data_IF_071892779823
#
_entry.id   IF_071892779823
#
_cell.length_a   1.000
_cell.length_b   1.000
_cell.length_c   1.000
_cell.angle_alpha   90.00
_cell.angle_beta   90.00
_cell.angle_gamma   90.00
#
_symmetry.space_group_name_H-M   'P 1'
#
loop_
_entity.id
_entity.type
_entity.pdbx_description
1 polymer ?
#
# COMPACT_ATOMS: atom_id res chain seq x y z
N UNK A 1 -9.60 9.06 25.21
CA UNK A 1 -8.67 8.27 24.27
C UNK A 1 -9.24 7.39 23.56
N UNK A 2 -9.85 8.05 22.51
CA UNK A 2 -10.45 6.98 21.32
C UNK A 2 -10.08 7.64 19.60
N UNK A 3 -9.29 8.71 20.01
CA UNK A 3 -9.21 9.43 17.88
C UNK A 3 -7.54 9.18 17.54
N UNK A 4 -7.38 8.25 17.60
CA UNK A 4 -5.94 7.88 17.06
C UNK A 4 -6.14 6.69 16.12
N UNK A 5 -7.09 5.88 16.23
CA UNK A 5 -7.51 4.52 15.74
C UNK A 5 -7.21 4.83 14.05
N UNK A 6 -7.77 5.33 13.84
CA UNK A 6 -7.79 5.33 12.08
C UNK A 6 -6.36 5.84 11.24
N UNK A 7 -5.64 6.60 12.34
CA UNK A 7 -4.20 6.38 11.52
C UNK A 7 -3.15 5.34 11.98
N UNK A 8 -3.72 4.70 13.35
CA UNK A 8 -3.09 3.82 13.57
C UNK A 8 -3.21 2.60 12.82
N UNK A 9 -4.51 2.38 12.35
CA UNK A 9 -4.97 1.42 11.38
C UNK A 9 -4.53 1.48 10.14
N UNK A 10 -4.23 2.52 9.60
CA UNK A 10 -3.76 3.00 8.17
C UNK A 10 -2.24 2.70 8.10
N UNK A 11 -1.40 2.79 9.37
CA UNK A 11 0.06 3.22 9.63
C UNK A 11 0.28 1.72 10.00
N UNK A 12 -0.28 0.93 10.71
CA UNK A 12 0.14 -0.47 11.52
C UNK A 12 0.28 -1.18 9.79
N UNK A 13 -0.74 -1.14 8.74
CA UNK A 13 -0.42 -2.00 8.14
C UNK A 13 1.08 -1.88 7.07
N UNK A 14 1.47 -0.50 7.23
CA UNK A 14 2.55 0.05 6.38
C UNK A 14 3.71 -0.53 7.07
N UNK A 15 3.60 -0.41 8.62
CA UNK A 15 5.24 -1.11 9.21
C UNK A 15 5.26 -2.44 9.68
N UNK A 16 4.27 -3.01 8.87
CA UNK A 16 4.81 -4.43 8.95
C UNK A 16 5.67 -4.78 7.73
N UNK A 17 5.51 -4.05 6.58
CA UNK A 17 6.33 -4.20 5.41
C UNK A 17 7.99 -3.66 5.48
N UNK A 18 8.21 -3.46 6.83
CA UNK A 18 9.71 -2.94 7.14
C UNK A 18 10.28 -3.55 7.83
N UNK A 19 10.01 -4.96 8.89
CA UNK A 19 10.44 -5.51 9.29
C UNK A 19 11.81 -6.71 8.15
N UNK A 20 12.90 -5.55 7.71
CA UNK A 20 13.64 -6.96 7.15
C UNK A 20 14.58 -7.74 7.86
N UNK A 21 14.59 -9.18 7.47
CA UNK A 21 16.16 -10.01 7.52
C UNK A 21 16.60 -9.65 6.69
N UNK A 22 18.20 -10.21 6.91
CA UNK A 22 19.24 -9.38 6.24
C UNK A 22 19.50 -10.25 5.11
N UNK A 23 20.05 -9.51 3.73
CA UNK A 23 21.06 -10.42 2.72
C UNK A 23 20.57 -11.53 2.00
N UNK A 24 20.80 -11.87 0.67
CA UNK A 24 20.35 -13.13 -0.23
C UNK A 24 18.98 -14.14 -0.19
N UNK A 25 17.68 -13.39 -0.21
CA UNK A 25 16.77 -13.82 -0.44
C UNK A 25 15.43 -13.14 -0.40
N UNK A 26 15.83 -11.61 -0.74
CA UNK A 26 15.07 -10.25 -0.32
C UNK A 26 13.33 -10.83 -1.07
N UNK A 27 12.59 -10.40 -0.43
CA UNK A 27 11.27 -10.74 -1.12
C UNK A 27 11.26 -9.45 -1.85
N UNK A 28 10.59 -9.93 -2.85
CA UNK A 28 10.45 -8.82 -4.27
C UNK A 28 10.02 -7.74 -3.19
N UNK A 29 10.60 -6.27 -3.54
CA UNK A 29 10.04 -5.13 -3.58
C UNK A 29 8.58 -4.68 -3.81
N UNK A 30 7.95 -3.99 -2.61
CA UNK A 30 6.19 -3.62 -2.56
C UNK A 30 6.35 -2.96 -4.31
N UNK A 31 5.27 -3.58 -4.61
CA UNK A 31 5.21 -3.15 -6.37
C UNK A 31 5.44 -1.54 -6.28
N UNK A 32 6.34 -0.84 -7.32
CA UNK A 32 6.15 0.50 -7.30
C UNK A 32 4.89 0.94 -7.57
N UNK A 33 4.54 2.50 -6.80
CA UNK A 33 3.38 2.78 -6.92
C UNK A 33 2.17 2.79 -5.80
N UNK A 34 3.07 1.67 -4.42
CA UNK A 34 1.75 1.15 -3.70
C UNK A 34 2.21 1.62 -2.12
N UNK A 35 2.17 3.34 -2.21
CA UNK A 35 1.99 4.04 -0.89
C UNK A 35 1.09 3.77 -0.03
N UNK A 36 1.19 2.98 0.94
CA UNK A 36 0.21 2.56 2.04
C UNK A 36 -1.24 3.85 2.05
N UNK A 37 -0.55 5.17 2.31
CA UNK A 37 -1.76 6.72 2.37
C UNK A 37 -2.47 6.53 0.40
N UNK A 38 -2.34 5.78 -0.36
CA UNK A 38 -2.84 5.61 -1.75
C UNK A 38 -3.87 5.44 -1.86
N UNK A 39 -4.33 4.36 -0.98
CA UNK A 39 -6.07 3.53 -0.36
C UNK A 39 -6.59 4.90 0.31
N UNK A 40 -6.02 5.70 0.94
CA UNK A 40 -6.88 7.16 1.74
C UNK A 40 -7.38 7.50 0.61
N UNK A 41 -7.14 7.82 -0.32
CA UNK A 41 -7.09 8.51 -1.68
C UNK A 41 -8.79 8.67 -2.33
N UNK A 42 -9.30 7.01 -2.03
CA UNK A 42 -10.37 6.37 -2.60
C UNK A 42 -11.63 7.13 -1.55
N UNK A 43 -11.17 7.78 -0.42
CA UNK A 43 -12.56 7.99 0.45
C UNK A 43 -13.30 9.36 -0.68
N UNK A 44 -14.34 9.42 -0.25
CA UNK A 44 -15.19 10.90 -0.54
C UNK A 44 -14.60 12.39 -0.42
N UNK A 45 -13.63 12.32 0.93
CA UNK A 45 -12.91 13.51 1.05
C UNK A 45 -12.17 14.29 0.24
N UNK A 46 -11.67 13.20 -0.97
CA UNK A 46 -11.15 14.06 -1.89
C UNK A 46 -11.84 14.02 -3.60
N UNK A 47 -11.17 15.13 -4.22
CA UNK A 47 -12.29 15.32 -5.36
C UNK A 47 -11.11 14.51 -6.26
N UNK A 48 -11.54 14.55 -8.01
CA UNK A 48 -11.08 14.00 -8.45
C UNK A 48 -9.38 14.73 -9.03
N UNK A 49 -9.58 15.99 -9.01
CA UNK A 49 -8.47 16.83 -9.40
C UNK A 49 -7.87 16.27 -8.04
N UNK A 50 -8.12 16.21 -6.92
CA UNK A 50 -7.09 16.43 -5.67
C UNK A 50 -6.36 15.08 -5.44
N UNK A 51 -7.20 13.84 -5.81
CA UNK A 51 -6.55 12.77 -5.72
C UNK A 51 -5.76 12.63 -7.61
N UNK A 52 -5.94 13.27 -8.68
CA UNK A 52 -4.83 13.11 -9.24
C UNK A 52 -3.34 13.74 -8.89
N UNK A 53 -3.72 14.86 -8.54
CA UNK A 53 -2.36 15.76 -7.92
C UNK A 53 -1.76 15.17 -7.06
N UNK A 54 -2.48 14.42 -5.83
CA UNK A 54 -1.42 13.73 -4.94
C UNK A 54 -1.40 12.44 -4.98
N UNK A 55 -1.52 12.01 -6.59
CA UNK A 55 -0.99 10.49 -7.05
C UNK A 55 0.24 10.86 -7.57
N UNK A 56 0.32 11.56 -8.51
CA UNK A 56 1.47 12.25 -8.96
C UNK A 56 2.21 12.90 -8.07
N UNK A 57 1.77 13.45 -6.81
CA UNK A 57 3.21 13.82 -5.91
C UNK A 57 3.25 12.21 -5.41
N UNK A 58 2.67 11.47 -5.01
CA UNK A 58 3.07 10.49 -4.60
C UNK A 58 4.33 9.51 -4.91
N UNK A 59 4.36 9.74 -6.55
CA UNK A 59 5.36 9.01 -7.12
C UNK A 59 6.98 10.12 -7.25
N UNK A 60 6.23 11.45 -7.45
CA UNK A 60 7.73 11.93 -7.32
C UNK A 60 8.10 12.37 -5.82
N UNK A 61 7.38 12.49 -4.87
CA UNK A 61 8.04 12.80 -3.80
C UNK A 61 7.25 11.74 -2.63
N UNK A 62 7.42 10.71 -2.15
CA UNK A 62 6.61 10.42 -1.45
C UNK A 62 6.55 10.88 0.42
N UNK A 63 7.56 11.45 0.72
CA UNK A 63 7.50 12.37 1.78
C UNK A 63 6.64 13.71 1.50
N UNK A 64 6.92 14.25 0.87
CA UNK A 64 5.92 15.26 0.86
C UNK A 64 4.37 15.15 0.17
N UNK A 65 4.44 14.06 -0.40
CA UNK A 65 2.78 13.34 -0.14
C UNK A 65 2.48 12.78 0.95
N UNK A 66 3.28 12.55 2.07
CA UNK A 66 3.17 12.20 3.65
C UNK A 66 2.65 13.33 4.23
N UNK A 67 3.01 14.86 4.18
CA UNK A 67 2.83 15.80 4.38
C UNK A 67 1.50 16.33 3.82
N UNK A 68 1.22 16.35 2.63
CA UNK A 68 0.07 16.60 2.07
C UNK A 68 -1.09 16.35 2.53
N UNK A 69 -1.47 14.65 2.56
CA UNK A 69 -2.24 13.74 3.09
C UNK A 69 -2.50 14.27 4.44
N UNK A 70 -1.48 14.34 5.48
CA UNK A 70 -1.66 14.79 6.85
C UNK A 70 -2.93 16.10 6.96
N UNK A 71 -1.73 17.16 6.19
CA UNK A 71 -2.45 17.95 6.16
C UNK A 71 -3.76 18.16 5.89
N UNK A 72 -4.29 17.66 4.90
CA UNK A 72 -5.96 17.40 4.01
C UNK A 72 -6.44 16.69 5.23
N UNK A 73 -5.97 15.77 5.96
CA UNK A 73 -7.10 14.95 6.80
C UNK A 73 -7.33 15.82 8.46
N UNK A 74 -6.04 16.77 8.41
CA UNK A 74 -6.33 17.39 9.64
C UNK A 74 -7.30 18.52 9.64
N UNK A 75 -7.26 19.22 8.19
CA UNK A 75 -8.37 20.05 7.18
C UNK A 75 -9.66 20.05 7.62
N UNK A 76 -9.67 18.45 7.06
CA UNK A 76 -11.51 17.67 6.48
C UNK A 76 -11.71 17.59 8.34
N UNK A 77 -10.79 17.15 9.32
CA UNK A 77 -11.40 16.50 10.78
C UNK A 77 -12.03 18.04 11.96
N UNK A 78 -10.66 19.44 11.27
CA UNK A 78 -11.28 20.45 11.89
C UNK A 78 -12.73 20.39 11.18
N UNK A 79 -13.00 21.21 10.01
CA UNK A 79 -14.18 21.07 9.19
C UNK A 79 -14.97 20.57 10.11
N UNK A 80 -15.17 18.75 9.59
CA UNK A 80 -15.82 18.18 10.46
C UNK A 80 -16.41 18.66 12.10
N UNK A 81 -15.30 18.94 12.81
CA UNK A 81 -15.76 19.63 14.16
C UNK A 81 -16.14 20.79 14.82
N UNK A 82 -16.02 21.35 13.59
CA UNK A 82 -16.56 22.46 13.54
C UNK A 82 -18.21 23.16 13.15
N UNK A 83 -18.07 22.04 12.02
CA UNK A 83 -19.77 21.52 11.56
C UNK A 83 -20.68 21.24 13.19
N UNK A 84 -19.81 20.03 13.73
CA UNK A 84 -20.86 19.40 14.43
C UNK A 84 -20.94 20.69 15.90
N UNK A 85 -19.75 21.38 16.37
CA UNK A 85 -20.18 22.47 17.08
C UNK A 85 -21.01 23.15 16.88
N UNK A 86 -21.11 23.86 15.50
CA UNK A 86 -22.42 24.56 14.90
C UNK A 86 -23.56 24.31 15.54
N UNK A 87 -24.06 22.69 14.96
CA UNK A 87 -25.04 22.04 14.98
C UNK A 87 -25.47 22.03 16.36
N UNK A 88 -24.73 21.53 17.53
CA UNK A 88 -24.34 21.46 19.02
C UNK A 88 -24.61 23.31 19.56
N UNK A 89 -24.42 23.81 19.00
CA UNK A 89 -24.89 25.39 19.15
C UNK A 89 -26.39 26.00 18.93
N UNK A 90 -26.79 25.31 17.65
CA UNK A 90 -27.72 25.60 17.53
C UNK A 90 -28.96 24.71 18.33
N UNK A 91 -28.44 23.76 19.13
CA UNK A 91 -29.74 22.68 19.82
C UNK A 91 -29.73 23.02 21.12
N UNK A 92 -28.51 23.45 21.52
CA UNK A 92 -28.34 24.74 22.89
C UNK A 92 -29.72 25.84 22.67
N UNK A 93 -29.08 26.88 21.75
CA UNK A 93 -30.04 28.40 21.67
C UNK A 93 -31.26 27.82 21.16
N UNK A 94 -31.48 26.56 20.66
CA UNK A 94 -33.53 25.96 20.86
C UNK A 94 -34.24 26.55 21.37
N UNK A 95 -35.04 27.65 21.48
CA UNK A 95 -35.63 28.31 23.10
C UNK A 95 -37.01 26.97 22.61
N UNK A 96 -37.55 26.83 21.99
CA UNK A 96 -39.06 25.90 21.60
C UNK A 96 -38.70 24.51 21.53
N UNK A 97 -39.58 23.42 21.96
CA UNK A 97 -39.36 21.59 21.87
C UNK A 97 -38.97 21.43 20.59
N UNK A 98 -39.88 22.12 19.59
CA UNK A 98 -39.74 21.92 17.96
C UNK A 98 -38.24 22.30 17.83
N UNK A 99 -38.06 23.07 17.63
CA UNK A 99 -36.74 23.67 17.55
C UNK A 99 -35.63 22.97 18.16
N UNK A 100 -35.53 22.22 18.84
CA UNK A 100 -34.48 21.50 19.93
C UNK A 100 -34.50 20.21 19.37
N UNK A 101 -36.08 19.22 19.13
CA UNK A 101 -35.84 18.28 17.72
C UNK A 101 -35.03 18.11 16.74
N UNK A 102 -36.06 19.69 15.84
CA UNK A 102 -35.24 19.69 14.92
C UNK A 102 -33.88 19.70 14.58
N UNK A 103 -32.84 20.66 15.78
CA UNK A 103 -31.71 20.73 15.60
C UNK A 103 -31.46 19.44 16.47
N UNK A 104 -31.68 18.04 16.71
CA UNK A 104 -31.38 17.15 17.27
C UNK A 104 -31.34 15.98 16.23
N UNK A 105 -32.51 15.75 15.37
CA UNK A 105 -32.62 15.32 13.77
C UNK A 105 -30.97 15.20 13.09
N UNK A 106 -31.44 16.99 12.85
CA UNK A 106 -29.81 17.53 12.03
C UNK A 106 -28.27 16.94 12.68
N UNK A 107 -28.35 16.88 14.01
CA UNK A 107 -27.01 16.55 14.62
C UNK A 107 -27.06 14.96 14.31
N UNK A 108 -27.80 14.17 14.76
CA UNK A 108 -28.34 12.73 14.77
C UNK A 108 -27.88 12.08 13.01
N UNK A 109 -28.60 12.87 11.81
CA UNK A 109 -27.98 12.90 10.88
C UNK A 109 -26.68 13.33 9.93
N UNK A 110 -25.89 14.24 10.81
CA UNK A 110 -24.37 14.48 10.32
C UNK A 110 -24.10 13.54 11.05
N UNK A 111 -24.21 13.02 12.09
CA UNK A 111 -23.35 12.33 12.66
C UNK A 111 -23.32 10.32 11.89
N UNK A 112 -24.72 10.16 11.46
CA UNK A 112 -24.84 8.85 10.81
C UNK A 112 -24.45 8.74 9.65
N UNK A 113 -24.41 10.18 9.09
CA UNK A 113 -23.88 10.16 7.36
C UNK A 113 -22.02 10.10 7.87
N UNK A 114 -21.42 10.95 9.12
CA UNK A 114 -20.00 10.18 9.02
C UNK A 114 -19.69 8.80 9.53
N UNK A 115 -20.85 8.35 10.29
CA UNK A 115 -20.13 6.69 10.33
C UNK A 115 -20.51 5.76 9.06
N UNK A 116 -21.95 6.13 8.34
CA UNK A 116 -22.11 5.21 7.19
C UNK A 116 -20.95 5.31 5.92
N UNK A 117 -20.50 6.65 6.01
CA UNK A 117 -18.68 7.45 4.89
C UNK A 117 -17.99 6.36 5.95
N UNK A 118 -17.67 6.42 7.07
CA UNK A 118 -16.44 5.25 7.33
C UNK A 118 -16.95 3.82 7.07
N UNK A 119 -17.77 3.51 7.58
CA UNK A 119 -18.24 1.69 7.36
C UNK A 119 -17.81 1.80 6.04
N UNK A 120 -18.51 2.65 4.96
CA UNK A 120 -17.91 1.75 3.05
C UNK A 120 -17.03 1.88 3.08
N UNK A 121 -15.91 3.09 3.55
CA UNK A 121 -14.22 3.12 3.37
C UNK A 121 -14.03 1.92 3.83
N UNK A 122 -14.20 1.53 5.37
CA UNK A 122 -13.74 0.38 5.81
C UNK A 122 -14.10 -1.03 4.89
N UNK A 123 -15.28 -0.88 4.52
CA UNK A 123 -15.72 -1.89 3.62
C UNK A 123 -14.59 -1.97 2.82
N UNK A 124 -14.56 -1.14 1.79
CA UNK A 124 -13.55 -0.96 0.33
C UNK A 124 -11.84 -1.63 0.98
N UNK A 125 -11.55 -1.06 1.68
CA UNK A 125 -10.08 -1.33 2.47
C UNK A 125 -10.21 -2.78 2.93
N UNK A 126 -11.62 -3.35 3.15
CA UNK A 126 -11.21 -5.17 3.72
C UNK A 126 -11.40 -5.35 2.28
N UNK A 127 -12.15 -5.44 1.57
CA UNK A 127 -11.87 -6.25 0.08
C UNK A 127 -10.61 -5.95 -0.64
N UNK A 128 -9.77 -5.03 -0.52
CA UNK A 128 -8.67 -4.27 -1.27
C UNK A 128 -7.76 -5.91 -0.50
N UNK A 129 -7.85 -5.47 0.91
CA UNK A 129 -6.67 -6.58 1.75
C UNK A 129 -6.81 -7.45 1.51
N UNK A 130 -8.43 -8.21 1.15
CA UNK A 130 -8.42 -9.15 1.11
C UNK A 130 -7.69 -10.24 -0.38
N UNK A 131 -7.94 -9.15 -1.34
CA UNK A 131 -7.12 -9.28 -2.56
C UNK A 131 -5.88 -9.28 -2.70
N UNK A 132 -5.12 -8.25 -2.59
CA UNK A 132 -4.12 -8.28 -1.99
C UNK A 132 -2.96 -9.49 -1.23
N UNK A 133 -4.40 -10.06 0.28
CA UNK A 133 -3.64 -11.70 0.80
C UNK A 133 -3.79 -12.84 0.09
N UNK A 134 -4.47 -12.85 -0.99
CA UNK A 134 -4.68 -13.79 -2.09
C UNK A 134 -3.82 -13.95 -3.39
N UNK A 135 -3.35 -12.61 -3.47
CA UNK A 135 -2.24 -12.14 -4.15
C UNK A 135 -0.99 -12.99 -3.81
N UNK A 136 -1.00 -12.45 -2.16
CA UNK A 136 0.45 -13.09 -2.40
C UNK A 136 0.03 -14.39 -1.85
N UNK A 137 -0.46 -15.15 -1.50
CA UNK A 137 -0.59 -16.41 -1.19
C UNK A 137 -0.14 -17.38 -2.65
N UNK A 138 -0.70 -16.92 -4.01
CA UNK A 138 -0.49 -17.22 -4.97
C UNK A 138 1.05 -16.83 -5.14
N UNK A 139 1.70 -15.84 -5.08
CA UNK A 139 2.94 -15.61 -4.87
C UNK A 139 3.80 -16.50 -4.48
N UNK A 140 3.24 -16.95 -3.12
CA UNK A 140 4.28 -17.89 -1.92
C UNK A 140 4.11 -19.02 -2.35
N UNK A 141 3.03 -19.65 -3.48
CA UNK A 141 2.97 -20.92 -3.89
C UNK A 141 3.62 -21.04 -4.69
N UNK A 142 3.66 -20.16 -5.65
CA UNK A 142 4.64 -20.34 -7.58
C UNK A 142 6.40 -20.30 -6.75
N UNK A 143 6.41 -19.04 -5.62
CA UNK A 143 7.52 -19.54 -5.07
C UNK A 143 8.59 -20.83 -4.62
N UNK A 144 7.23 -21.32 -3.20
CA UNK A 144 7.55 -22.71 -2.96
C UNK A 144 7.95 -23.72 -4.44
N UNK A 145 7.10 -23.68 -5.41
CA UNK A 145 6.94 -24.31 -6.52
C UNK A 145 8.48 -24.27 -7.56
N UNK A 146 8.93 -23.21 -7.11
CA UNK A 146 10.27 -22.70 -7.97
C UNK A 146 11.24 -23.17 -6.96
N UNK A 147 10.96 -23.41 -5.91
CA UNK A 147 12.00 -23.64 -4.68
C UNK A 147 12.27 -25.26 -4.88
N UNK A 148 11.35 -26.13 -4.65
CA UNK A 148 11.09 -27.42 -5.22
C UNK A 148 11.75 -27.75 -6.38
N UNK A 149 11.32 -27.24 -7.41
CA UNK A 149 12.16 -27.57 -8.80
C UNK A 149 13.50 -27.44 -8.67
N UNK A 150 13.79 -26.65 -8.37
CA UNK A 150 15.19 -26.07 -7.97
C UNK A 150 16.06 -27.12 -6.70
N UNK A 151 15.29 -27.34 -6.01
CA UNK A 151 16.26 -28.12 -5.15
C UNK A 151 16.11 -29.93 -5.56
N UNK A 152 14.86 -29.66 -5.82
CA UNK A 152 15.21 -31.59 -7.46
C UNK A 152 15.98 -31.57 -8.18
N UNK A 153 16.40 -30.65 -9.27
CA UNK A 153 17.18 -30.06 -10.25
C UNK A 153 18.52 -29.92 -9.49
N UNK A 154 19.02 -29.57 -8.18
CA UNK A 154 20.32 -29.50 -7.85
C UNK A 154 20.82 -30.27 -8.40
N UNK A 155 21.41 -31.73 -8.36
CA UNK A 155 22.71 -32.25 -8.21
C UNK A 155 22.52 -32.19 -10.24
N UNK A 156 21.22 -32.36 -10.76
CA UNK A 156 22.08 -32.21 -12.42
C UNK A 156 22.55 -30.71 -12.40
N UNK A 157 21.94 -29.83 -12.17
CA UNK A 157 22.65 -28.40 -11.83
C UNK A 157 24.01 -28.46 -11.86
N UNK A 158 24.16 -28.89 -10.78
CA UNK A 158 25.74 -28.88 -10.12
C UNK A 158 26.94 -29.67 -11.30
N UNK A 159 26.43 -31.14 -11.24
CA UNK A 159 26.90 -31.96 -12.54
C UNK A 159 27.09 -31.11 -13.75
N UNK A 160 26.25 -30.26 -14.09
CA UNK A 160 26.68 -29.69 -15.47
C UNK A 160 27.37 -28.63 -14.95
N UNK A 161 27.73 -27.82 -14.12
CA UNK A 161 28.23 -26.71 -13.75
C UNK A 161 29.70 -27.07 -13.88
N UNK A 162 29.64 -28.26 -12.86
CA UNK A 162 31.03 -28.89 -13.10
C UNK A 162 32.10 -29.71 -14.38
N UNK A 163 30.92 -29.95 -15.05
CA UNK A 163 31.57 -30.47 -16.32
C UNK A 163 31.95 -28.82 -17.04
N UNK A 164 31.24 -27.70 -17.09
CA UNK A 164 31.49 -26.72 -17.51
C UNK A 164 32.46 -25.85 -17.25
N UNK A 165 32.88 -26.32 -15.63
CA UNK A 165 34.45 -25.91 -15.08
C UNK A 165 35.77 -27.11 -15.55
N UNK A 166 35.65 -28.13 -15.76
CA UNK A 166 36.37 -28.85 -15.65
C UNK A 166 36.97 -29.06 -17.27
N UNK A 167 36.14 -28.66 -18.15
CA UNK A 167 36.19 -28.66 -19.79
C UNK A 167 37.95 -27.62 -20.12
N UNK A 168 38.26 -28.12 -20.81
CA UNK A 168 39.68 -27.91 -21.51
C UNK A 168 39.73 -26.33 -21.48
N UNK A 169 38.93 -25.51 -22.18
CA UNK A 169 38.31 -24.08 -21.97
C UNK A 169 37.47 -23.55 -20.96
N UNK A 170 38.04 -22.62 -20.71
CA UNK A 170 37.32 -21.33 -19.54
C UNK A 170 36.09 -20.99 -20.30
N UNK A 171 35.28 -21.67 -19.66
CA UNK A 171 33.68 -20.84 -19.89
C UNK A 171 33.98 -19.66 -20.09
N UNK A 172 33.18 -18.85 -21.47
CA UNK A 172 33.68 -17.32 -22.10
C UNK A 172 32.67 -16.54 -20.61
N UNK A 173 31.26 -17.10 -20.76
CA UNK A 173 31.00 -16.23 -19.54
C UNK A 173 31.29 -16.29 -17.92
N UNK A 174 32.20 -16.81 -17.38
CA UNK A 174 32.96 -16.81 -16.50
C UNK A 174 34.21 -15.69 -16.85
N UNK A 175 34.95 -15.83 -17.80
CA UNK A 175 36.05 -15.41 -18.43
C UNK A 175 35.54 -13.46 -18.06
N UNK A 176 33.98 -13.48 -18.93
CA UNK A 176 33.80 -12.04 -18.75
C UNK A 176 33.44 -11.51 -17.52
N UNK A 177 32.84 -12.37 -16.34
CA UNK A 177 32.01 -11.65 -15.17
C UNK A 177 33.76 -11.72 -14.56
N UNK A 178 34.70 -12.36 -14.65
CA UNK A 178 35.82 -12.52 -13.91
C UNK A 178 36.76 -10.82 -14.05
N UNK A 179 36.11 -10.26 -15.33
CA UNK A 179 36.65 -9.02 -15.73
C UNK A 179 35.99 -7.82 -15.66
N UNK A 180 34.66 -8.36 -14.66
CA UNK A 180 34.21 -7.40 -14.25
C UNK A 180 32.81 -7.13 -15.13
N UNK A 181 32.90 -7.45 -16.11
CA UNK A 181 31.54 -7.62 -17.40
C UNK A 181 30.22 -8.14 -17.11
N UNK A 182 28.85 -7.64 -16.24
CA UNK A 182 28.12 -8.35 -16.64
C UNK A 182 26.81 -8.21 -17.29
N UNK A 183 27.36 -7.55 -18.91
CA UNK A 183 26.85 -7.50 -19.74
C UNK A 183 25.89 -8.88 -20.06
N UNK A 184 24.52 -8.44 -20.32
CA UNK A 184 24.05 -10.38 -21.17
C UNK A 184 24.60 -10.11 -22.49
N UNK A 185 24.66 -11.16 -23.09
CA UNK A 185 25.23 -11.34 -24.25
C UNK A 185 23.83 -11.08 -25.38
N UNK A 186 24.39 -10.24 -26.39
CA UNK A 186 22.76 -9.92 -27.28
C UNK A 186 22.29 -11.33 -27.45
N UNK A 187 21.34 -11.75 -27.62
CA UNK A 187 19.96 -13.04 -28.13
C UNK A 187 20.36 -12.79 -29.51
N UNK A 188 20.52 -14.00 -30.35
CA UNK A 188 20.50 -14.17 -31.94
C UNK A 188 18.93 -13.59 -32.03
N UNK A 189 18.59 -12.59 -32.97
CA UNK A 189 17.44 -12.76 -33.39
C UNK A 189 16.70 -13.73 -33.96
N UNK A 190 15.62 -14.20 -33.74
CA UNK A 190 14.68 -15.07 -33.78
C UNK A 190 14.05 -14.75 -35.38
N UNK A 191 14.46 -16.00 -36.10
CA UNK A 191 14.41 -16.35 -37.50
C UNK A 191 12.96 -16.88 -37.50
#
# INVERSE_FOLDING_TARGET
MKKILFLLTVLLISAAAEARPPENGAPPPPPPGHHPLLIALESKDFTDAERAELKTLAAKDPREFEKAMRRHFFRSRQAKAQKLLALREAWLNAQTEELRKAALEKLKTALREDVEQQLEFQKKLLKDTEENIRNMERRLAAMKKRYEKHSEGKEKYLEKRLNELTAKEAPKRLVREAAGDFSRPQRPPKH
#
